data_IF_846945518522
#
_entry.id   IF_846945518522
#
_cell.length_a   1.000
_cell.length_b   1.000
_cell.length_c   1.000
_cell.angle_alpha   90.00
_cell.angle_beta   90.00
_cell.angle_gamma   90.00
#
_symmetry.space_group_name_H-M   'P 1'
#
loop_
_entity.id
_entity.type
_entity.pdbx_description
1 polymer ?
#
# COMPACT_ATOMS: atom_id res chain seq x y z
N UNK A 1 27.73 -18.47 -11.43
CA UNK A 1 27.53 -17.10 -11.39
C UNK A 1 26.35 -16.34 -10.53
N UNK A 2 26.48 -16.73 -9.17
CA UNK A 2 25.69 -16.21 -8.27
C UNK A 2 25.07 -14.41 -7.79
N UNK A 3 24.78 -14.26 -8.47
CA UNK A 3 23.95 -12.89 -8.29
C UNK A 3 23.12 -12.90 -6.80
N UNK A 4 23.73 -12.94 -5.92
CA UNK A 4 23.24 -12.64 -4.56
C UNK A 4 23.08 -11.21 -4.26
N UNK A 5 21.73 -10.73 -4.53
CA UNK A 5 20.80 -9.12 -4.31
C UNK A 5 21.18 -9.22 -2.72
N UNK A 6 22.03 -8.35 -2.66
CA UNK A 6 22.04 -8.03 -1.02
C UNK A 6 20.65 -6.94 -0.72
N UNK A 7 20.39 -7.71 0.86
CA UNK A 7 19.37 -7.13 1.76
C UNK A 7 18.53 -5.67 1.41
N UNK A 8 17.63 -4.93 1.81
CA UNK A 8 17.51 -3.17 1.45
C UNK A 8 18.22 -3.39 2.20
N UNK A 9 19.58 -2.74 2.37
CA UNK A 9 20.19 -1.43 3.21
C UNK A 9 19.27 0.16 3.00
N UNK A 10 18.96 0.61 3.56
CA UNK A 10 18.63 2.19 3.30
C UNK A 10 19.53 2.56 2.28
N UNK A 11 19.51 2.75 1.31
CA UNK A 11 19.72 3.17 -0.30
C UNK A 11 19.56 4.59 -0.08
N UNK A 12 20.92 5.38 0.17
CA UNK A 12 20.50 6.92 -0.43
C UNK A 12 20.50 7.39 -1.60
N UNK A 13 19.20 7.97 -1.86
CA UNK A 13 19.03 8.61 -3.45
C UNK A 13 20.35 9.27 -4.10
N UNK A 14 20.32 9.12 -5.42
CA UNK A 14 21.39 9.55 -6.28
C UNK A 14 21.82 10.53 -6.21
N UNK A 15 20.72 11.89 -5.61
CA UNK A 15 20.75 13.03 -5.42
C UNK A 15 21.72 13.07 -4.01
N UNK A 16 21.34 12.61 -3.05
CA UNK A 16 22.31 12.45 -2.02
C UNK A 16 23.76 12.13 -2.29
N UNK A 17 23.92 11.12 -2.87
CA UNK A 17 24.75 10.89 -3.22
C UNK A 17 25.84 11.74 -3.82
N UNK A 18 24.82 12.61 -5.09
CA UNK A 18 25.36 13.26 -5.79
C UNK A 18 26.20 15.16 -4.51
N UNK A 19 25.33 15.12 -3.76
CA UNK A 19 25.41 16.30 -3.12
C UNK A 19 26.07 15.84 -2.20
N UNK A 20 26.51 14.58 -1.42
CA UNK A 20 27.81 14.57 -0.66
C UNK A 20 29.25 14.39 -1.50
N UNK A 21 29.24 14.32 -3.07
CA UNK A 21 30.18 14.35 -3.62
C UNK A 21 30.81 15.63 -4.06
N UNK A 22 29.97 16.88 -4.09
CA UNK A 22 30.24 17.75 -4.38
C UNK A 22 30.63 18.38 -2.98
N UNK A 23 30.23 18.13 -1.41
CA UNK A 23 30.92 18.76 -0.30
C UNK A 23 32.49 17.76 -0.38
N UNK A 24 32.60 16.64 -0.53
CA UNK A 24 33.38 16.11 -0.59
C UNK A 24 34.54 16.99 -1.78
N UNK A 25 34.58 17.13 -2.72
CA UNK A 25 35.44 17.71 -3.15
C UNK A 25 35.67 19.59 -2.58
N UNK A 26 35.05 20.27 -2.48
CA UNK A 26 34.94 21.58 -1.33
C UNK A 26 35.98 21.12 -0.45
N UNK A 27 35.50 20.34 0.35
CA UNK A 27 36.31 19.74 2.00
C UNK A 27 37.51 19.12 1.29
N UNK A 28 38.14 18.92 0.51
CA UNK A 28 39.50 18.12 0.04
C UNK A 28 40.21 19.73 -0.23
N UNK A 29 39.50 20.73 -1.03
CA UNK A 29 40.29 21.91 -1.65
C UNK A 29 40.89 22.37 -0.19
N UNK A 30 39.74 22.41 1.37
CA UNK A 30 40.46 23.22 2.52
C UNK A 30 41.38 22.16 3.16
N UNK A 31 41.45 21.02 2.71
CA UNK A 31 42.22 20.27 3.47
C UNK A 31 43.72 20.04 2.75
N UNK A 32 43.95 20.32 1.40
CA UNK A 32 45.13 19.74 0.60
C UNK A 32 45.67 21.63 -0.25
N UNK A 33 44.73 22.98 0.44
CA UNK A 33 45.39 24.18 0.15
C UNK A 33 45.93 24.70 1.21
N UNK A 34 47.28 25.46 0.72
CA UNK A 34 48.10 25.96 1.55
C UNK A 34 47.80 27.34 2.13
N UNK A 35 46.70 27.42 1.61
CA UNK A 35 46.13 29.01 1.91
C UNK A 35 45.78 29.41 3.70
N UNK A 36 45.31 30.12 4.07
CA UNK A 36 44.50 31.37 5.50
C UNK A 36 43.08 29.99 5.43
N UNK A 37 43.21 29.06 6.72
CA UNK A 37 42.35 27.54 6.52
C UNK A 37 41.13 28.77 6.95
N UNK A 38 41.46 29.88 7.19
CA UNK A 38 39.73 30.72 7.81
C UNK A 38 39.08 31.10 6.55
N UNK A 39 39.93 32.22 5.78
CA UNK A 39 39.08 32.09 4.07
C UNK A 39 38.87 30.91 3.80
N UNK A 40 39.15 29.82 3.24
CA UNK A 40 38.68 28.62 2.90
C UNK A 40 37.80 28.14 3.56
N UNK A 41 37.36 28.20 4.28
CA UNK A 41 36.32 27.72 5.36
C UNK A 41 34.88 28.92 4.99
N UNK A 42 35.24 30.36 4.82
CA UNK A 42 34.43 30.89 4.81
C UNK A 42 34.01 31.09 3.09
N UNK A 43 34.78 30.91 2.46
CA UNK A 43 34.69 30.58 0.72
C UNK A 43 33.43 28.99 0.52
N UNK A 44 33.96 27.73 1.05
CA UNK A 44 33.31 26.87 0.85
C UNK A 44 31.38 26.90 1.71
N UNK A 45 31.90 27.68 2.58
CA UNK A 45 30.37 28.12 3.39
C UNK A 45 29.47 28.86 2.39
N UNK A 46 30.06 29.89 1.97
CA UNK A 46 29.56 30.16 1.03
C UNK A 46 28.85 29.77 0.04
N UNK A 47 29.99 28.92 -0.96
CA UNK A 47 29.27 27.97 -2.09
C UNK A 47 28.23 26.55 -1.86
N UNK A 48 28.78 26.19 -0.77
CA UNK A 48 27.66 25.24 -0.42
C UNK A 48 26.36 25.78 0.16
N UNK A 49 26.26 26.55 0.71
CA UNK A 49 25.12 27.67 1.28
C UNK A 49 24.70 27.25 2.54
N UNK A 50 26.16 26.82 3.30
CA UNK A 50 26.05 26.10 4.80
C UNK A 50 26.74 27.09 6.12
N UNK A 51 26.17 27.23 7.29
CA UNK A 51 26.74 27.98 7.92
C UNK A 51 28.41 27.26 8.26
N UNK A 52 29.11 28.25 8.60
CA UNK A 52 30.53 27.81 8.55
C UNK A 52 30.73 26.61 9.76
N UNK A 53 29.99 26.89 11.00
CA UNK A 53 29.93 26.03 11.76
C UNK A 53 29.53 24.61 11.20
N UNK A 54 28.79 24.40 10.08
CA UNK A 54 28.03 23.12 9.60
C UNK A 54 29.53 23.09 8.72
N UNK A 55 30.19 23.76 8.13
CA UNK A 55 31.51 22.99 7.57
C UNK A 55 32.51 22.65 8.58
N UNK A 56 32.57 23.17 9.71
CA UNK A 56 33.77 23.07 10.60
C UNK A 56 33.41 21.27 10.99
N UNK A 57 32.15 21.42 11.35
CA UNK A 57 31.53 19.77 11.88
C UNK A 57 31.81 18.64 10.80
N UNK A 58 31.28 18.85 9.16
CA UNK A 58 31.32 18.21 8.14
C UNK A 58 33.41 17.93 8.25
N UNK A 59 34.21 19.02 8.34
CA UNK A 59 35.20 18.82 8.20
C UNK A 59 36.08 17.79 9.48
N UNK A 60 35.45 18.29 10.46
CA UNK A 60 35.57 17.07 11.59
C UNK A 60 35.36 15.60 11.19
N UNK A 61 34.50 15.34 10.67
CA UNK A 61 33.74 14.04 10.05
C UNK A 61 34.47 13.42 9.11
N UNK A 62 34.57 14.38 8.13
CA UNK A 62 35.91 13.92 6.75
C UNK A 62 37.31 13.78 7.10
N UNK A 63 37.44 14.27 7.87
CA UNK A 63 39.00 14.21 8.71
C UNK A 63 39.61 12.67 9.10
N UNK A 64 38.49 12.30 9.61
CA UNK A 64 38.84 10.62 10.59
C UNK A 64 38.42 9.66 9.25
N UNK A 65 38.20 10.25 7.90
CA UNK A 65 37.79 9.12 7.17
C UNK A 65 37.07 9.77 5.34
N UNK A 66 38.25 9.85 5.04
CA UNK A 66 37.83 10.80 3.89
C UNK A 66 37.46 10.39 2.85
N UNK A 67 36.49 9.34 2.87
CA UNK A 67 35.17 8.73 2.18
C UNK A 67 33.85 9.37 1.97
N UNK A 68 33.40 9.20 0.70
CA UNK A 68 32.23 10.34 0.41
C UNK A 68 30.94 9.69 1.15
N UNK A 69 30.96 8.68 1.71
CA UNK A 69 30.34 8.09 2.68
C UNK A 69 30.42 8.84 3.72
N UNK A 70 31.19 9.56 4.33
CA UNK A 70 31.34 9.81 6.06
C UNK A 70 30.17 11.37 5.92
N UNK A 71 30.00 11.68 4.46
CA UNK A 71 28.97 13.28 4.18
C UNK A 71 27.68 12.78 3.93
N UNK A 72 27.71 11.45 3.74
CA UNK A 72 26.22 11.54 2.99
C UNK A 72 25.30 11.69 4.76
N UNK A 73 24.18 12.23 4.93
CA UNK A 73 23.25 12.34 5.93
C UNK A 73 22.90 11.22 6.37
N UNK A 74 23.28 11.00 8.04
CA UNK A 74 22.75 9.72 8.39
C UNK A 74 21.21 9.73 8.21
N UNK A 75 21.25 8.71 7.44
CA UNK A 75 19.61 8.09 7.56
C UNK A 75 19.09 7.94 8.74
N UNK A 76 18.47 8.67 9.41
CA UNK A 76 17.94 7.55 11.29
C UNK A 76 17.78 6.39 11.11
N UNK A 77 18.65 5.65 11.13
CA UNK A 77 18.76 4.16 11.73
C UNK A 77 17.78 4.60 12.94
N UNK A 78 16.67 3.69 12.62
CA UNK A 78 15.42 3.54 13.60
C UNK A 78 15.83 3.63 14.77
N UNK A 79 16.12 4.68 15.67
CA UNK A 79 16.61 4.54 16.75
C UNK A 79 16.16 2.97 17.93
N UNK A 80 17.55 2.27 17.68
CA UNK A 80 16.86 1.09 18.84
C UNK A 80 15.78 1.37 19.38
N UNK A 81 14.63 0.04 19.39
CA UNK A 81 13.57 0.80 19.95
C UNK A 81 14.01 -0.06 20.91
N UNK A 82 14.60 0.26 22.34
CA UNK A 82 15.05 -0.12 23.29
C UNK A 82 13.90 -0.63 24.18
N UNK A 83 12.99 -1.50 23.57
CA UNK A 83 12.35 -2.13 24.92
C UNK A 83 12.85 -2.90 25.76
N UNK A 84 13.33 -3.52 26.84
CA UNK A 84 13.66 -4.34 27.54
C UNK A 84 13.77 -5.49 26.77
N UNK A 85 14.75 -6.78 26.93
CA UNK A 85 14.37 -8.23 26.22
C UNK A 85 13.91 -8.66 27.12
N UNK A 86 13.35 -8.87 28.39
CA UNK A 86 12.62 -9.08 29.13
C UNK A 86 11.11 -9.28 28.61
N UNK A 87 10.75 -7.63 28.34
CA UNK A 87 9.43 -7.56 27.92
C UNK A 87 8.82 -7.70 26.76
N UNK A 88 10.03 -7.52 25.80
CA UNK A 88 9.60 -8.31 24.65
C UNK A 88 9.67 -9.65 24.63
N UNK A 89 10.08 -10.68 25.39
CA UNK A 89 10.20 -12.30 25.83
C UNK A 89 8.76 -12.27 26.08
N UNK A 90 8.22 -11.35 26.95
CA UNK A 90 6.48 -11.93 27.87
C UNK A 90 5.84 -11.26 26.28
N UNK A 91 5.96 -9.97 25.98
CA UNK A 91 4.82 -9.73 24.75
C UNK A 91 4.65 -10.86 23.86
N UNK A 92 6.22 -11.52 23.25
CA UNK A 92 5.83 -12.16 22.43
C UNK A 92 5.36 -14.01 22.93
N UNK A 93 5.74 -14.20 24.16
CA UNK A 93 5.31 -15.60 24.64
C UNK A 93 3.64 -15.85 24.57
N UNK A 94 3.28 -14.56 25.13
CA UNK A 94 1.96 -14.19 25.51
C UNK A 94 1.12 -13.75 24.78
N UNK A 95 1.83 -13.38 23.47
CA UNK A 95 0.56 -13.33 22.51
C UNK A 95 1.01 -14.82 21.49
N UNK A 96 1.54 -15.80 21.64
CA UNK A 96 1.80 -17.00 20.90
C UNK A 96 0.84 -17.51 21.54
N UNK A 97 0.59 -18.15 23.00
CA UNK A 97 -0.43 -18.82 23.34
C UNK A 97 -1.32 -18.27 23.60
N UNK A 98 -1.86 -16.96 23.69
CA UNK A 98 -3.22 -16.70 24.18
C UNK A 98 -4.00 -15.51 23.45
N UNK A 99 -3.11 -15.06 22.24
CA UNK A 99 -3.59 -14.42 20.86
C UNK A 99 -3.67 -15.49 19.81
N UNK A 100 -2.69 -15.77 19.23
CA UNK A 100 -2.13 -16.60 18.07
C UNK A 100 -3.43 -17.87 17.93
N UNK A 101 -4.64 -17.96 18.75
CA UNK A 101 -5.32 -18.84 18.99
C UNK A 101 -6.58 -18.70 18.11
N UNK A 102 -7.69 -19.93 17.87
CA UNK A 102 -8.48 -19.79 17.19
C UNK A 102 -9.78 -19.12 17.45
N UNK A 103 -9.89 -19.08 18.52
CA UNK A 103 -10.57 -18.65 19.83
C UNK A 103 -11.02 -16.76 19.39
N UNK A 104 -9.81 -16.35 19.08
CA UNK A 104 -9.14 -15.13 18.30
C UNK A 104 -9.66 -13.82 19.25
N UNK A 105 -9.30 -14.28 20.58
CA UNK A 105 -9.51 -13.20 21.61
C UNK A 105 -9.59 -11.63 21.36
N UNK A 106 -10.40 -10.63 21.80
CA UNK A 106 -9.55 -9.30 21.52
C UNK A 106 -7.79 -9.17 21.93
N UNK A 107 -7.04 -8.08 21.14
CA UNK A 107 -6.00 -7.68 21.96
C UNK A 107 -5.64 -7.26 22.90
N UNK A 108 -7.18 -6.44 23.53
CA UNK A 108 -6.85 -6.02 24.86
C UNK A 108 -6.60 -7.11 26.31
N UNK A 109 -7.44 -7.55 25.79
CA UNK A 109 -7.63 -8.89 27.04
C UNK A 109 -6.03 -9.40 27.31
N UNK A 110 -5.67 -9.70 25.78
CA UNK A 110 -4.17 -10.32 26.01
C UNK A 110 -3.27 -9.27 26.57
N UNK A 111 -3.41 -7.86 25.97
CA UNK A 111 -2.50 -6.85 26.72
C UNK A 111 -2.87 -6.46 27.79
N UNK A 112 -3.87 -6.91 28.88
CA UNK A 112 -4.04 -6.64 30.22
C UNK A 112 -3.08 -8.16 30.70
N UNK A 113 -3.14 -9.04 30.47
CA UNK A 113 -2.01 -10.19 30.59
C UNK A 113 -0.54 -10.20 30.98
N UNK A 114 -0.30 -9.07 29.46
CA UNK A 114 0.70 -8.93 29.45
C UNK A 114 1.31 -7.87 29.98
N UNK A 115 0.45 -6.69 30.73
CA UNK A 115 0.58 -6.20 31.69
C UNK A 115 1.19 -6.86 33.14
N UNK A 116 0.21 -7.81 33.41
CA UNK A 116 -0.31 -8.49 34.20
C UNK A 116 1.42 -8.81 34.63
N UNK A 117 1.85 -10.10 33.85
CA UNK A 117 3.29 -10.90 33.63
C UNK A 117 4.44 -9.60 33.59
N UNK A 118 4.29 -8.75 33.24
CA UNK A 118 5.60 -7.30 33.42
C UNK A 118 5.50 -6.92 34.40
N UNK A 119 4.50 -6.84 34.97
CA UNK A 119 4.38 -6.19 37.17
C UNK A 119 5.06 -7.41 37.93
N UNK A 120 4.51 -8.73 37.79
CA UNK A 120 5.22 -9.29 38.75
C UNK A 120 6.71 -9.35 38.20
N UNK A 121 7.21 -9.43 36.69
CA UNK A 121 8.49 -9.58 36.29
C UNK A 121 9.42 -8.41 37.43
N UNK A 122 8.68 -7.48 37.77
CA UNK A 122 9.20 -6.09 37.80
C UNK A 122 9.40 -5.00 36.91
N UNK A 123 8.78 -5.57 36.09
CA UNK A 123 9.13 -4.59 34.77
C UNK A 123 7.98 -3.60 34.29
N UNK A 124 8.33 -2.96 33.71
CA UNK A 124 7.83 -1.65 32.97
C UNK A 124 6.78 -2.33 32.34
N UNK A 125 5.24 -1.94 32.36
CA UNK A 125 4.53 -2.66 31.83
C UNK A 125 3.99 -1.93 30.42
N UNK A 126 3.86 -2.42 29.38
CA UNK A 126 3.77 -2.15 27.63
C UNK A 126 2.21 -1.50 27.87
N UNK A 127 2.62 -0.15 26.71
CA UNK A 127 0.95 0.04 26.19
C UNK A 127 0.61 -0.63 25.18
N UNK A 128 -0.98 -0.60 25.00
CA UNK A 128 -1.30 -1.24 24.10
C UNK A 128 -0.84 -1.49 22.50
N UNK A 129 -0.51 0.01 22.30
CA UNK A 129 -0.07 0.83 20.94
C UNK A 129 1.62 -0.06 20.81
N UNK A 130 2.22 -0.01 21.90
CA UNK A 130 3.92 -0.91 21.90
C UNK A 130 3.64 -2.77 21.82
N UNK A 131 2.74 -3.41 22.36
CA UNK A 131 2.12 -4.65 22.20
C UNK A 131 1.79 -4.83 20.50
N UNK A 132 0.91 -4.21 20.22
CA UNK A 132 0.07 -4.18 18.73
C UNK A 132 1.54 -3.81 17.73
N UNK A 133 2.37 -2.84 18.11
CA UNK A 133 3.51 -2.37 17.03
C UNK A 133 4.54 -3.84 16.77
N UNK A 134 4.70 -5.03 17.50
CA UNK A 134 5.16 -6.30 17.53
C UNK A 134 4.56 -7.33 16.59
N UNK A 135 3.28 -7.14 16.68
CA UNK A 135 2.63 -8.06 15.53
C UNK A 135 3.19 -8.24 13.94
N UNK A 136 3.14 -7.21 13.63
CA UNK A 136 3.74 -7.42 12.18
C UNK A 136 5.15 -8.16 12.10
N UNK A 137 6.33 -8.13 13.39
CA UNK A 137 7.71 -8.22 13.62
C UNK A 137 7.33 -10.06 13.58
N UNK A 138 6.93 -10.53 14.57
CA UNK A 138 6.11 -11.58 15.56
C UNK A 138 5.53 -12.55 14.18
N UNK A 139 4.78 -12.60 13.46
CA UNK A 139 3.65 -13.20 12.76
C UNK A 139 3.26 -12.46 11.82
N UNK A 140 3.88 -13.03 10.59
CA UNK A 140 3.19 -13.25 9.22
C UNK A 140 1.05 -12.97 9.16
N UNK A 141 0.87 -12.22 8.06
CA UNK A 141 -0.29 -12.33 8.04
C UNK A 141 -1.19 -13.86 7.63
N UNK A 142 -0.66 -14.31 7.30
CA UNK A 142 -0.75 -15.99 6.28
C UNK A 142 -1.22 -16.47 7.82
N UNK A 143 0.74 -16.93 8.81
CA UNK A 143 -0.58 -17.48 10.38
C UNK A 143 -1.23 -16.93 10.91
N UNK A 144 -1.25 -15.76 11.21
CA UNK A 144 -2.59 -14.85 11.74
C UNK A 144 -3.68 -15.58 11.48
N UNK A 145 -3.67 -15.50 9.82
CA UNK A 145 -5.03 -16.19 9.15
C UNK A 145 -5.48 -17.53 9.41
N UNK A 146 -4.35 -18.52 9.43
CA UNK A 146 -4.72 -19.71 9.91
C UNK A 146 -4.48 -20.48 11.01
N UNK A 147 -4.25 -19.59 12.04
CA UNK A 147 -4.67 -20.23 13.62
C UNK A 147 -5.44 -19.41 14.30
N UNK A 148 -5.84 -17.95 13.02
CA UNK A 148 -7.02 -17.06 14.52
C UNK A 148 -8.18 -17.16 13.09
N UNK A 149 -8.10 -17.79 11.93
CA UNK A 149 -9.55 -17.89 11.45
C UNK A 149 -9.89 -19.63 11.10
N UNK A 150 -10.76 -19.97 11.50
CA UNK A 150 -11.64 -21.10 11.01
C UNK A 150 -11.85 -21.16 9.52
N UNK A 151 -11.94 -19.88 8.89
CA UNK A 151 -12.52 -19.43 7.20
C UNK A 151 -11.38 -19.47 6.16
N UNK A 152 -11.21 -20.71 5.43
CA UNK A 152 -10.04 -21.17 3.82
C UNK A 152 -10.24 -19.74 3.48
N UNK A 153 -11.03 -19.11 3.12
CA UNK A 153 -11.12 -17.49 2.55
C UNK A 153 -10.60 -16.58 3.02
N UNK A 154 -10.07 -16.78 4.57
CA UNK A 154 -9.02 -15.39 4.53
C UNK A 154 -7.69 -15.73 4.17
N UNK A 155 -7.58 -16.71 4.59
CA UNK A 155 -5.87 -17.36 3.80
C UNK A 155 -5.86 -16.87 2.18
N UNK A 156 -7.21 -17.39 1.53
CA UNK A 156 -7.57 -17.28 0.14
C UNK A 156 -7.14 -15.74 -0.17
N UNK A 157 -7.88 -15.02 0.34
CA UNK A 157 -7.49 -13.44 0.02
C UNK A 157 -6.11 -12.79 0.22
N UNK A 158 -5.47 -13.45 1.17
CA UNK A 158 -4.26 -12.80 1.31
C UNK A 158 -3.17 -13.48 0.37
N UNK A 159 -3.80 -14.52 -0.83
CA UNK A 159 -2.66 -15.17 -1.65
C UNK A 159 -2.83 -14.04 -2.80
N UNK A 160 -1.74 -13.78 -3.61
CA UNK A 160 -2.41 -13.66 -5.28
C UNK A 160 -2.79 -14.21 -5.39
N UNK A 161 -4.10 -14.32 -6.60
CA UNK A 161 -4.87 -14.74 -7.35
C UNK A 161 -3.86 -15.16 -8.62
N UNK A 162 -2.67 -15.81 -9.31
CA UNK A 162 -1.95 -15.45 -10.57
C UNK A 162 -3.01 -15.65 -11.77
N UNK A 163 -2.86 -15.48 -12.78
CA UNK A 163 -3.64 -15.44 -14.09
C UNK A 163 -4.21 -14.17 -14.66
N UNK A 164 -3.95 -13.35 -15.28
CA UNK A 164 -4.28 -12.40 -16.79
C UNK A 164 -5.04 -13.31 -17.59
N UNK A 165 -6.44 -13.06 -17.91
CA UNK A 165 -7.16 -13.13 -18.73
C UNK A 165 -6.23 -12.14 -19.86
N UNK A 166 -5.43 -12.55 -20.84
CA UNK A 166 -5.26 -12.26 -22.05
C UNK A 166 -6.73 -12.07 -23.45
N UNK A 167 -6.92 -11.32 -24.27
CA UNK A 167 -7.48 -11.01 -25.03
C UNK A 167 -6.54 -10.71 -26.27
N UNK A 168 -6.33 -11.44 -27.35
CA UNK A 168 -5.70 -10.64 -28.31
C UNK A 168 -6.31 -10.06 -29.52
N UNK A 169 -7.76 -10.04 -29.49
CA UNK A 169 -7.89 -8.94 -30.55
C UNK A 169 -9.52 -8.26 -29.70
N UNK A 170 -9.91 -7.39 -30.08
CA UNK A 170 -11.26 -7.25 -29.80
C UNK A 170 -12.24 -8.23 -29.99
N UNK A 171 -13.18 -7.88 -29.06
CA UNK A 171 -14.31 -9.08 -28.87
C UNK A 171 -14.02 -10.62 -28.40
N UNK A 172 -12.69 -11.33 -28.77
CA UNK A 172 -12.09 -12.39 -28.04
C UNK A 172 -12.86 -12.49 -27.17
N UNK A 173 -12.68 -12.10 -26.00
CA UNK A 173 -12.97 -12.47 -24.20
C UNK A 173 -13.79 -11.04 -24.54
N UNK A 174 -14.54 -11.00 -23.17
CA UNK A 174 -15.72 -10.33 -22.44
C UNK A 174 -15.59 -10.93 -21.17
N UNK A 175 -15.62 -9.54 -19.94
CA UNK A 175 -16.17 -10.09 -19.12
C UNK A 175 -16.98 -9.27 -18.17
N UNK A 176 -17.68 -9.82 -17.54
CA UNK A 176 -19.23 -9.44 -16.78
C UNK A 176 -18.75 -9.26 -15.58
N UNK A 177 -19.38 -8.06 -14.91
CA UNK A 177 -19.17 -7.70 -13.70
C UNK A 177 -20.24 -7.00 -13.14
N UNK A 178 -20.49 -7.43 -11.77
CA UNK A 178 -22.07 -7.06 -10.66
C UNK A 178 -20.81 -5.97 -9.73
N UNK A 179 -21.35 -5.41 -9.86
CA UNK A 179 -20.85 -3.95 -8.80
C UNK A 179 -22.13 -3.09 -7.99
N UNK A 180 -22.26 -3.65 -6.85
CA UNK A 180 -23.23 -2.50 -6.63
C UNK A 180 -23.00 -0.78 -6.06
N UNK A 181 -23.50 -0.03 -6.80
CA UNK A 181 -23.20 1.17 -6.58
C UNK A 181 -23.20 1.97 -5.24
N UNK A 182 -22.32 3.16 -5.09
CA UNK A 182 -22.44 4.22 -3.87
C UNK A 182 -23.46 4.48 -3.83
N UNK A 183 -24.40 4.69 -4.62
CA UNK A 183 -26.03 4.98 -4.46
C UNK A 183 -27.00 4.86 -3.84
N UNK A 184 -27.50 5.11 -2.92
CA UNK A 184 -29.00 5.34 -1.69
C UNK A 184 -29.97 5.58 -2.78
N UNK A 185 -30.96 4.89 -2.84
CA UNK A 185 -32.46 5.26 -3.53
C UNK A 185 -33.05 5.52 -2.09
N UNK A 186 -33.94 6.30 -2.75
CA UNK A 186 -34.87 6.79 -1.56
C UNK A 186 -35.89 6.91 -1.78
N UNK A 187 -37.27 7.11 -1.37
CA UNK A 187 -38.16 7.42 -2.17
C UNK A 187 -38.78 8.44 -0.77
N UNK A 188 -39.85 9.51 -1.36
CA UNK A 188 -39.91 10.31 -0.54
C UNK A 188 -41.33 9.96 -0.84
N UNK A 189 -42.13 10.17 0.28
CA UNK A 189 -43.70 9.97 0.18
C UNK A 189 -44.26 10.37 1.64
N UNK A 190 -45.22 11.85 1.18
CA UNK A 190 -45.85 12.11 2.27
C UNK A 190 -44.60 13.22 3.01
N UNK A 191 -43.40 13.37 2.72
CA UNK A 191 -42.32 14.26 3.26
C UNK A 191 -41.53 13.60 3.94
N UNK A 192 -41.86 11.95 4.33
CA UNK A 192 -40.68 11.02 4.97
C UNK A 192 -40.08 10.53 3.75
N UNK A 193 -38.74 10.25 4.05
CA UNK A 193 -37.72 9.45 2.97
C UNK A 193 -37.81 7.97 3.60
N UNK A 194 -38.16 7.28 2.77
CA UNK A 194 -38.40 5.62 2.72
C UNK A 194 -36.91 5.09 2.26
N UNK A 195 -35.96 4.15 2.62
CA UNK A 195 -34.70 3.96 1.74
C UNK A 195 -35.44 2.63 1.10
N UNK A 196 -34.99 2.69 -0.45
CA UNK A 196 -35.74 1.84 -1.23
C UNK A 196 -34.24 0.32 -1.16
N UNK A 197 -32.72 0.59 -1.68
CA UNK A 197 -32.16 0.42 -1.56
C UNK A 197 -30.76 0.99 -1.96
N UNK A 198 -30.00 0.10 -2.33
CA UNK A 198 -28.63 0.15 -3.24
C UNK A 198 -29.05 -0.38 -5.09
N UNK A 199 -28.66 0.59 -6.14
CA UNK A 199 -28.77 -0.10 -7.41
C UNK A 199 -27.75 -1.37 -7.63
N UNK A 200 -27.51 -2.09 -8.51
CA UNK A 200 -26.42 -2.83 -8.92
C UNK A 200 -26.17 -2.38 -10.23
N UNK A 201 -25.25 -2.32 -10.07
CA UNK A 201 -24.46 -1.75 -12.11
C UNK A 201 -23.57 -3.03 -12.66
N UNK A 202 -24.48 -4.11 -13.66
CA UNK A 202 -23.97 -4.93 -14.40
C UNK A 202 -23.03 -4.35 -15.80
N UNK A 203 -22.04 -4.30 -15.76
CA UNK A 203 -21.17 -4.40 -16.90
C UNK A 203 -20.76 -4.87 -18.16
N UNK A 204 -20.44 -4.90 -18.97
CA UNK A 204 -19.53 -5.87 -20.19
C UNK A 204 -18.39 -5.28 -20.77
N UNK A 205 -17.39 -5.85 -20.40
CA UNK A 205 -15.78 -5.21 -21.01
C UNK A 205 -15.52 -6.07 -21.83
N UNK A 206 -14.67 -5.35 -22.84
CA UNK A 206 -13.50 -6.31 -23.58
C UNK A 206 -12.42 -6.11 -22.87
N UNK A 207 -11.66 -7.79 -23.25
CA UNK A 207 -10.58 -7.64 -22.41
C UNK A 207 -9.12 -6.94 -23.08
N UNK A 208 -9.16 -6.92 -24.63
CA UNK A 208 -8.20 -7.11 -25.30
C UNK A 208 -8.58 -4.93 -25.44
N UNK A 209 -9.17 -4.53 -25.43
CA UNK A 209 -9.35 -2.92 -25.79
C UNK A 209 -9.58 -2.40 -24.04
N UNK A 210 -10.50 -2.76 -23.41
CA UNK A 210 -10.98 -2.05 -21.73
C UNK A 210 -12.19 -1.17 -22.35
N UNK A 211 -12.84 -1.23 -23.12
CA UNK A 211 -13.46 -0.68 -23.76
C UNK A 211 -15.04 -1.51 -22.89
N UNK A 212 -16.15 -0.55 -22.52
CA UNK A 212 -17.30 -1.21 -22.10
C UNK A 212 -18.56 -1.03 -23.52
N UNK A 213 -19.12 -2.38 -23.52
CA UNK A 213 -19.69 -2.75 -24.84
C UNK A 213 -21.38 -2.55 -24.28
N UNK A 214 -21.51 -2.11 -23.08
CA UNK A 214 -22.98 -2.63 -22.55
C UNK A 214 -22.85 -2.14 -20.63
N UNK A 215 -24.07 -1.80 -20.66
CA UNK A 215 -24.03 -1.95 -18.70
C UNK A 215 -25.71 -2.32 -18.88
N UNK A 216 -26.17 -2.40 -17.59
CA UNK A 216 -27.28 -2.85 -17.28
C UNK A 216 -27.29 -1.91 -15.31
N UNK A 217 -28.39 -1.50 -15.24
CA UNK A 217 -28.47 -0.51 -14.03
C UNK A 217 -29.59 -1.00 -13.41
N UNK A 218 -29.84 -1.82 -12.20
CA UNK A 218 -31.09 -2.20 -11.50
C UNK A 218 -30.93 -2.02 -10.50
N UNK A 219 -32.14 -1.90 -9.34
CA UNK A 219 -32.35 -2.15 -8.26
C UNK A 219 -32.57 -3.36 -7.52
N UNK A 220 -32.64 -4.53 -8.74
CA UNK A 220 -32.19 -6.05 -8.26
C UNK A 220 -31.18 -6.14 -8.13
N UNK A 221 -31.01 -7.55 -7.47
CA UNK A 221 -29.96 -7.95 -7.42
C UNK A 221 -29.72 -8.68 -8.97
N UNK A 222 -28.18 -9.15 -8.33
CA UNK A 222 -27.57 -10.07 -9.99
C UNK A 222 -28.31 -11.25 -10.45
N UNK A 223 -28.88 -11.14 -11.58
CA UNK A 223 -29.91 -12.25 -12.32
C UNK A 223 -29.04 -11.87 -13.59
N UNK A 224 -29.50 -13.51 -14.10
CA UNK A 224 -29.67 -13.88 -15.62
C UNK A 224 -30.33 -12.48 -16.39
N UNK A 225 -31.54 -12.12 -16.10
CA UNK A 225 -32.02 -10.73 -16.66
C UNK A 225 -31.03 -9.68 -16.66
N UNK A 226 -30.33 -9.49 -15.58
CA UNK A 226 -29.39 -8.30 -15.41
C UNK A 226 -28.20 -7.97 -16.51
N UNK A 227 -28.04 -9.94 -16.64
CA UNK A 227 -26.83 -10.34 -17.55
C UNK A 227 -27.32 -10.18 -19.25
N UNK A 228 -28.37 -10.46 -19.22
CA UNK A 228 -29.33 -10.48 -20.46
C UNK A 228 -29.58 -9.00 -20.96
N UNK A 229 -29.99 -8.34 -20.34
CA UNK A 229 -30.21 -6.35 -20.31
C UNK A 229 -28.99 -6.02 -20.82
N UNK A 230 -27.70 -6.18 -19.83
CA UNK A 230 -26.43 -5.63 -20.22
C UNK A 230 -25.45 -6.16 -21.71
N UNK A 231 -25.88 -7.55 -22.27
CA UNK A 231 -25.96 -8.06 -23.77
C UNK A 231 -26.47 -7.65 -24.93
N UNK A 232 -27.71 -7.24 -24.62
CA UNK A 232 -28.89 -6.69 -25.11
C UNK A 232 -28.45 -5.36 -25.67
N UNK A 233 -27.86 -3.91 -24.56
CA UNK A 233 -27.37 -2.46 -24.66
C UNK A 233 -25.94 -3.22 -25.17
N UNK A 234 -25.27 -3.79 -25.51
CA UNK A 234 -23.73 -4.27 -26.05
C UNK A 234 -23.63 -5.05 -27.50
N UNK A 235 -24.88 -5.56 -27.40
CA UNK A 235 -24.51 -6.10 -28.95
C UNK A 235 -26.19 -5.23 -30.09
N UNK A 236 -26.77 -3.95 -29.30
CA UNK A 236 -27.94 -3.38 -30.05
C UNK A 236 -27.40 -1.67 -30.43
N UNK A 237 -27.67 -1.23 -31.93
CA UNK A 237 -26.66 0.10 -31.91
C UNK A 237 -27.37 0.64 -30.66
N UNK A 238 -26.99 1.99 -30.56
CA UNK A 238 -26.78 2.97 -29.13
C UNK A 238 -27.22 4.29 -29.40
N UNK A 239 -27.42 4.51 -30.96
CA UNK A 239 -27.53 5.42 -31.48
C UNK A 239 -29.04 6.19 -30.53
N UNK A 240 -29.96 5.60 -30.99
CA UNK A 240 -31.41 6.10 -30.35
C UNK A 240 -31.67 5.97 -28.80
N UNK A 241 -30.88 5.21 -28.31
CA UNK A 241 -30.61 5.16 -26.74
C UNK A 241 -30.11 6.52 -26.10
N UNK A 242 -28.75 7.23 -27.07
CA UNK A 242 -28.18 8.37 -26.49
C UNK A 242 -28.68 9.42 -26.89
N UNK A 243 -29.64 9.32 -28.09
CA UNK A 243 -30.34 10.90 -28.51
C UNK A 243 -31.50 10.76 -27.35
N UNK A 244 -32.17 9.49 -26.86
CA UNK A 244 -33.30 10.03 -25.84
C UNK A 244 -32.75 10.42 -24.43
N UNK A 245 -31.05 10.15 -24.14
CA UNK A 245 -30.96 10.87 -22.91
C UNK A 245 -30.36 12.12 -23.46
N UNK A 246 -30.04 12.83 -24.39
CA UNK A 246 -29.05 14.13 -24.58
C UNK A 246 -28.07 13.85 -24.83
N UNK A 247 -27.27 12.44 -24.81
CA UNK A 247 -25.56 12.29 -24.99
C UNK A 247 -25.60 12.37 -26.31
N UNK A 248 -24.52 13.43 -26.72
CA UNK A 248 -23.77 14.02 -27.91
C UNK A 248 -23.04 12.84 -28.39
N UNK A 249 -22.53 12.32 -27.35
CA UNK A 249 -21.08 11.37 -27.45
C UNK A 249 -21.56 9.89 -28.18
N UNK A 250 -20.48 9.66 -29.54
CA UNK A 250 -20.50 8.58 -29.91
C UNK A 250 -20.24 7.45 -28.83
N UNK A 251 -21.33 6.30 -28.87
CA UNK A 251 -20.90 4.90 -28.48
C UNK A 251 -20.42 3.85 -29.52
N UNK A 252 -19.40 3.82 -30.33
CA UNK A 252 -19.59 2.93 -31.57
C UNK A 252 -18.83 1.27 -31.37
N UNK A 253 -18.76 1.09 -30.01
CA UNK A 253 -18.54 -0.50 -29.86
C UNK A 253 -19.80 -1.00 -30.04
N UNK A 254 -19.88 -2.29 -30.48
CA UNK A 254 -20.60 -3.15 -30.91
C UNK A 254 -20.25 -4.47 -31.24
N UNK A 255 -20.79 -5.55 -30.94
CA UNK A 255 -20.25 -6.49 -31.53
C UNK A 255 -20.88 -7.96 -30.80
N UNK A 256 -21.00 -8.99 -31.21
CA UNK A 256 -20.54 -10.84 -30.59
C UNK A 256 -19.62 -10.73 -29.88
N UNK A 257 -19.56 -11.16 -28.88
CA UNK A 257 -17.99 -11.39 -28.16
C UNK A 257 -18.26 -13.21 -28.96
N UNK A 258 -17.19 -13.73 -29.22
CA UNK A 258 -16.54 -15.51 -28.92
C UNK A 258 -16.61 -16.03 -27.55
N UNK A 259 -16.19 -15.00 -26.41
CA UNK A 259 -16.15 -15.96 -25.24
C UNK A 259 -16.36 -15.53 -24.64
N UNK A 260 -17.47 -15.30 -23.45
CA UNK A 260 -18.05 -14.65 -22.08
C UNK A 260 -17.45 -15.18 -21.07
N UNK A 261 -16.84 -14.01 -20.05
CA UNK A 261 -16.24 -14.69 -18.51
C UNK A 261 -17.13 -13.60 -17.69
N UNK A 262 -17.84 -14.59 -16.66
CA UNK A 262 -18.71 -14.16 -15.75
C UNK A 262 -17.93 -14.06 -14.62
N UNK A 263 -17.95 -12.88 -13.82
CA UNK A 263 -16.89 -12.46 -12.74
C UNK A 263 -18.10 -12.90 -11.45
N UNK A 264 -17.57 -14.17 -10.80
CA UNK A 264 -18.66 -13.92 -9.64
C UNK A 264 -17.99 -13.57 -8.10
N UNK A 265 -17.69 -12.90 -8.29
CA UNK A 265 -17.06 -12.37 -7.14
C UNK A 265 -17.34 -12.17 -5.27
#
# INVERSE_FOLDING_TARGET
MHNRKAAPGTSHSDEAWSAARRLARELDTILDGSGPRRAAINRAAAELRLSTRQVYNLLARYRNDRTVTSLLPQLDGSRKKRLDQGIEAIIATTLREQWLVLEAPPLAAVVAEIRARCEEAGLAAPSYLTAARRIPGLFSPEEIARKRSANPKHLQRLKPRPGYIHAARPLDVCQIDHTPTDINFVEVVDGGGTFIGRAYLTIVTDVATRCILGFCLTLEKPSALSVALCLAHAMCPREAWLAARGIEHGWPMLGSEQELLEIIR
#
